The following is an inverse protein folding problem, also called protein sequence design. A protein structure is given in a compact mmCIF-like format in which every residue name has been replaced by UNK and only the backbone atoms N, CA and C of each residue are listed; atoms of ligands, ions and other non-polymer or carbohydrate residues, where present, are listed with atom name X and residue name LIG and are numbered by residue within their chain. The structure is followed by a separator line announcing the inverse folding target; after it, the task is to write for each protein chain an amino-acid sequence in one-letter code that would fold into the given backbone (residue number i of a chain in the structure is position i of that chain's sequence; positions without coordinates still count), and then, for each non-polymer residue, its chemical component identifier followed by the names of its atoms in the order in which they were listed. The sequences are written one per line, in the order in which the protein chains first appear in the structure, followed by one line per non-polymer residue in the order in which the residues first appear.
data_IF_757790749169
#
_entry.id   IF_757790749169
#
_cell.length_a   1.000
_cell.length_b   1.000
_cell.length_c   1.000
_cell.angle_alpha   90.00
_cell.angle_beta   90.00
_cell.angle_gamma   90.00
#
_symmetry.space_group_name_H-M   'P 1'
#
loop_
_entity.id
_entity.type
_entity.pdbx_description
1 polymer ?
#
# COMPACT_ATOMS: atom_id res chain seq x y z
N UNK A 1 -37.51 5.67 -56.91
CA UNK A 1 -36.16 6.64 -55.94
C UNK A 1 -36.22 6.60 -54.73
N UNK A 2 -35.15 5.72 -53.88
CA UNK A 2 -34.28 5.90 -53.50
C UNK A 2 -33.88 6.91 -52.86
N UNK A 3 -33.65 6.07 -51.75
CA UNK A 3 -32.12 6.72 -50.76
C UNK A 3 -32.25 7.78 -49.63
N UNK A 4 -33.11 7.31 -48.40
CA UNK A 4 -32.17 8.01 -47.30
C UNK A 4 -32.35 6.79 -45.85
N UNK A 5 -31.22 6.80 -45.87
CA UNK A 5 -30.63 7.32 -44.51
C UNK A 5 -28.93 7.14 -44.48
N UNK A 6 -28.99 8.50 -44.32
CA UNK A 6 -27.28 9.04 -44.09
C UNK A 6 -27.51 9.28 -42.33
N UNK A 7 -28.38 9.35 -41.70
CA UNK A 7 -28.12 9.62 -40.23
C UNK A 7 -27.66 8.49 -39.41
N UNK A 8 -27.71 7.46 -39.25
CA UNK A 8 -27.36 6.07 -38.93
C UNK A 8 -25.78 5.36 -38.26
N UNK A 9 -24.57 6.54 -38.63
CA UNK A 9 -23.75 6.10 -38.59
C UNK A 9 -22.53 6.73 -37.45
N UNK A 10 -23.25 7.85 -37.12
CA UNK A 10 -22.61 8.64 -36.22
C UNK A 10 -23.06 8.64 -34.85
N UNK A 11 -23.59 7.35 -34.46
CA UNK A 11 -23.70 7.10 -33.35
C UNK A 11 -22.86 6.24 -32.13
N UNK A 12 -21.88 5.27 -33.13
CA UNK A 12 -20.89 3.93 -32.55
C UNK A 12 -19.36 4.22 -31.95
N UNK A 13 -19.41 5.64 -31.98
CA UNK A 13 -18.15 6.14 -31.64
C UNK A 13 -17.67 6.59 -30.66
N UNK A 14 -19.04 6.57 -29.20
CA UNK A 14 -18.71 7.47 -28.25
C UNK A 14 -18.08 5.88 -27.23
N UNK A 15 -18.49 4.94 -27.16
CA UNK A 15 -18.56 3.83 -26.23
C UNK A 15 -17.07 3.23 -25.93
N UNK A 16 -15.78 4.20 -25.99
CA UNK A 16 -14.38 3.84 -26.25
C UNK A 16 -13.92 4.88 -24.40
N UNK A 17 -14.82 4.98 -23.79
CA UNK A 17 -13.95 5.14 -22.38
C UNK A 17 -14.24 4.32 -21.72
N UNK A 18 -13.40 3.60 -21.36
CA UNK A 18 -13.01 2.80 -20.24
C UNK A 18 -11.53 3.28 -20.10
N UNK A 19 -11.45 3.96 -18.81
CA UNK A 19 -10.07 4.07 -18.15
C UNK A 19 -10.21 2.31 -17.51
N UNK A 20 -9.92 1.61 -17.61
CA UNK A 20 -9.71 0.22 -17.18
C UNK A 20 -8.33 0.75 -15.93
N UNK A 21 -8.73 1.62 -14.79
CA UNK A 21 -7.95 1.72 -13.50
C UNK A 21 -8.95 1.09 -12.55
N UNK A 22 -9.20 -0.39 -12.92
CA UNK A 22 -9.96 -1.03 -12.28
C UNK A 22 -9.31 -2.04 -11.31
N UNK A 23 -8.69 -0.76 -10.69
CA UNK A 23 -7.88 -1.72 -8.93
C UNK A 23 -8.82 -2.57 -8.60
N UNK A 24 -8.40 -3.38 -8.60
CA UNK A 24 -9.63 -4.66 -7.46
C UNK A 24 -8.68 -4.30 -6.16
N UNK A 25 -9.80 -4.32 -5.17
CA UNK A 25 -9.22 -4.20 -3.65
C UNK A 25 -8.80 -5.66 -3.52
N UNK A 26 -7.63 -5.82 -3.18
CA UNK A 26 -7.35 -7.38 -2.67
C UNK A 26 -7.95 -7.47 -1.13
N UNK A 27 -9.26 -7.70 -0.39
CA UNK A 27 -9.63 -8.08 0.50
C UNK A 27 -8.69 -9.18 0.88
N UNK A 28 -8.26 -9.70 2.20
CA UNK A 28 -7.88 -10.73 2.81
C UNK A 28 -7.00 -11.66 2.85
N UNK A 29 -5.66 -10.66 2.39
CA UNK A 29 -4.44 -11.42 2.58
C UNK A 29 -3.84 -11.45 3.95
N UNK A 30 -5.00 -11.05 5.33
CA UNK A 30 -4.42 -11.10 6.47
C UNK A 30 -3.89 -9.76 6.67
N UNK A 31 -4.25 -8.26 6.02
CA UNK A 31 -3.05 -7.24 6.17
C UNK A 31 -3.82 -6.35 7.58
N UNK A 32 -5.20 -6.44 7.08
CA UNK A 32 -6.10 -5.72 7.98
C UNK A 32 -6.21 -5.98 9.70
N UNK A 33 -6.26 -4.95 10.11
CA UNK A 33 -5.98 -5.10 11.52
C UNK A 33 -4.79 -4.06 12.47
N UNK A 34 -4.83 -4.20 13.16
CA UNK A 34 -4.05 -2.84 13.92
C UNK A 34 -2.46 -3.76 14.30
N UNK A 35 -1.42 -2.49 14.13
CA UNK A 35 -0.10 -3.18 14.12
C UNK A 35 0.71 -1.99 14.98
N UNK A 36 1.67 -2.72 16.01
CA UNK A 36 2.21 -1.90 16.71
C UNK A 36 3.82 -1.59 16.09
N UNK A 37 4.71 -1.17 15.88
CA UNK A 37 6.01 -1.00 15.67
C UNK A 37 6.87 -1.71 16.58
N UNK A 38 7.46 -2.51 16.40
CA UNK A 38 8.41 -2.93 17.52
C UNK A 38 9.76 -2.92 17.50
N UNK A 39 9.97 -2.62 15.73
CA UNK A 39 11.46 -2.35 15.37
C UNK A 39 11.34 -1.53 13.87
N UNK A 40 12.79 -1.04 13.72
CA UNK A 40 13.29 -0.39 12.57
C UNK A 40 14.81 -1.27 12.00
N UNK A 41 14.97 -1.52 10.79
CA UNK A 41 16.39 -1.91 10.81
C UNK A 41 16.65 -0.91 9.37
N UNK A 42 17.88 -1.06 9.78
CA UNK A 42 18.62 -0.24 8.56
C UNK A 42 20.22 -0.50 8.24
N UNK A 43 20.81 0.18 7.35
CA UNK A 43 22.41 -0.22 7.00
C UNK A 43 22.74 1.37 6.87
N UNK A 44 23.80 1.76 7.57
CA UNK A 44 24.25 2.94 7.41
C UNK A 44 25.79 2.53 6.45
N UNK A 45 26.06 1.76 5.87
CA UNK A 45 27.47 1.23 5.49
C UNK A 45 28.36 0.41 5.98
N UNK A 46 28.19 0.32 7.00
CA UNK A 46 29.12 -0.21 7.81
C UNK A 46 28.18 -1.93 8.71
N UNK A 47 27.02 -2.60 7.95
CA UNK A 47 26.51 -3.74 8.37
C UNK A 47 25.38 -3.26 8.88
N UNK A 48 23.82 -4.23 9.31
CA UNK A 48 22.78 -4.38 9.06
C UNK A 48 22.33 -4.12 10.74
N UNK A 49 21.77 -2.84 10.76
CA UNK A 49 21.19 -2.27 12.88
C UNK A 49 19.63 -2.20 12.38
N UNK A 50 19.24 -2.90 14.02
CA UNK A 50 18.12 -3.47 14.78
C UNK A 50 18.05 -2.32 15.53
N UNK A 51 17.00 -0.98 15.44
CA UNK A 51 16.85 -0.42 16.45
C UNK A 51 14.87 -1.18 17.50
N UNK A 52 14.98 -1.35 18.50
CA UNK A 52 13.71 -1.85 19.02
C UNK A 52 12.95 -0.68 19.48
N UNK A 53 11.85 -0.50 19.36
CA UNK A 53 10.83 0.52 19.92
C UNK A 53 10.03 0.05 20.68
N UNK A 54 9.99 0.47 22.23
CA UNK A 54 9.45 -0.13 22.97
C UNK A 54 7.80 -0.04 22.96
N UNK A 55 6.99 -0.96 23.28
CA UNK A 55 5.94 -1.14 22.92
C UNK A 55 4.87 0.48 23.76
N UNK A 56 5.34 0.59 24.62
CA UNK A 56 4.65 2.00 25.47
C UNK A 56 4.59 3.19 24.61
N UNK A 57 5.68 3.04 23.55
CA UNK A 57 5.78 4.83 22.33
C UNK A 57 4.08 5.11 21.31
N UNK A 58 3.02 3.66 21.54
CA UNK A 58 2.15 3.43 21.26
C UNK A 58 2.13 3.88 19.56
N UNK A 59 2.92 3.45 18.59
CA UNK A 59 3.10 3.50 17.19
C UNK A 59 2.74 2.73 16.25
N UNK A 60 1.19 2.73 15.91
CA UNK A 60 0.37 2.11 15.07
C UNK A 60 -0.11 2.45 14.02
N UNK A 61 -0.01 1.18 13.11
CA UNK A 61 -0.53 1.82 11.75
C UNK A 61 -1.87 0.58 11.82
N UNK A 62 -2.86 0.97 11.50
CA UNK A 62 -4.18 0.62 10.55
C UNK A 62 -4.21 0.65 9.96
N UNK A 63 -5.11 -1.03 9.09
CA UNK A 63 -4.94 -1.33 8.11
C UNK A 63 -6.34 -1.88 7.93
N UNK A 64 -7.36 -1.26 7.29
CA UNK A 64 -8.86 -1.86 7.66
C UNK A 64 -9.46 -2.40 5.98
N UNK A 65 -10.47 -3.44 6.53
CA UNK A 65 -10.20 -4.34 4.93
C UNK A 65 -11.35 -3.59 3.70
N UNK A 66 -11.61 -2.29 3.75
CA UNK A 66 -11.98 -1.16 2.46
C UNK A 66 -10.90 -0.35 2.40
N UNK A 67 -9.61 -0.66 2.75
CA UNK A 67 -8.18 0.25 1.85
C UNK A 67 -7.94 1.13 2.52
N UNK A 68 -8.84 1.40 3.47
CA UNK A 68 -8.25 2.49 4.30
C UNK A 68 -6.98 2.63 5.13
N UNK A 69 -5.70 3.25 5.40
CA UNK A 69 -4.66 3.24 6.40
C UNK A 69 -4.65 4.52 7.42
N UNK A 70 -4.36 4.30 8.47
CA UNK A 70 -4.43 5.17 9.45
C UNK A 70 -2.65 5.04 10.12
N UNK A 71 -1.93 6.02 10.56
CA UNK A 71 -0.76 5.77 11.31
C UNK A 71 -1.10 6.80 12.42
N UNK A 72 -0.42 6.54 13.99
CA UNK A 72 -0.25 7.13 14.77
C UNK A 72 1.05 7.02 15.34
N UNK A 73 1.64 7.80 16.23
CA UNK A 73 2.89 8.21 16.62
C UNK A 73 3.82 8.64 16.01
N UNK A 74 4.81 9.30 16.44
CA UNK A 74 5.90 10.31 16.07
C UNK A 74 7.08 9.31 14.72
N UNK A 75 7.13 8.12 14.99
CA UNK A 75 7.96 7.51 14.23
C UNK A 75 7.33 6.88 12.59
N UNK A 76 5.96 7.23 12.81
CA UNK A 76 5.07 7.07 11.86
C UNK A 76 4.42 8.38 10.93
N UNK A 77 5.47 9.17 11.05
CA UNK A 77 4.97 10.36 10.85
C UNK A 77 4.40 10.44 8.60
N UNK A 78 5.48 9.96 8.03
CA UNK A 78 5.53 9.73 6.40
C UNK A 78 4.22 8.31 6.56
N UNK A 79 3.76 8.26 7.55
CA UNK A 79 2.87 7.26 7.31
C UNK A 79 1.07 7.76 7.03
N UNK A 80 1.12 9.09 8.41
CA UNK A 80 -0.06 9.79 8.57
C UNK A 80 -0.47 11.18 7.25
N UNK A 81 0.48 11.24 6.34
CA UNK A 81 -0.29 11.63 5.13
C UNK A 81 -1.05 10.90 3.96
N UNK A 82 -1.21 9.49 4.39
CA UNK A 82 -1.84 8.35 3.53
C UNK A 82 -2.73 7.99 4.09
N UNK A 83 -3.93 8.21 3.39
CA UNK A 83 -5.63 7.72 3.65
C UNK A 83 -6.01 6.75 3.41
N UNK A 84 -5.40 6.17 2.04
CA UNK A 84 -5.36 4.89 1.23
C UNK A 84 -4.43 3.75 1.07
N UNK A 85 -4.54 2.57 1.12
CA UNK A 85 -3.65 1.43 0.72
C UNK A 85 -3.77 0.53 -0.39
N UNK A 86 -3.20 0.03 -0.70
CA UNK A 86 -3.34 -1.56 -2.05
C UNK A 86 -2.58 -2.22 -1.94
N UNK A 87 -2.68 -3.66 -2.00
CA UNK A 87 -1.79 -4.65 -2.61
C UNK A 87 -1.62 -4.51 -3.90
N UNK A 88 -0.17 -5.15 -4.31
CA UNK A 88 0.11 -5.91 -5.49
C UNK A 88 0.75 -6.92 -5.40
N UNK A 89 -0.26 -8.18 -5.74
CA UNK A 89 0.42 -9.54 -5.86
C UNK A 89 0.28 -10.37 -7.13
N UNK A 90 1.09 -8.99 -8.02
CA UNK A 90 1.00 -9.61 -9.43
C UNK A 90 2.53 -9.94 -9.78
N UNK A 91 3.22 -9.12 -8.88
CA UNK A 91 4.51 -10.07 -8.69
C UNK A 91 5.31 -10.96 -8.10
N UNK A 92 6.60 -11.78 -7.78
CA UNK A 92 6.66 -12.70 -6.57
C UNK A 92 6.88 -12.14 -5.58
N UNK A 93 6.83 -10.83 -5.31
CA UNK A 93 7.13 -9.80 -4.41
C UNK A 93 5.27 -9.50 -3.91
N UNK A 94 5.15 -9.19 -2.86
CA UNK A 94 3.70 -8.30 -2.49
C UNK A 94 4.56 -7.16 -2.58
N UNK A 95 3.84 -6.19 -2.99
CA UNK A 95 3.75 -4.52 -3.03
C UNK A 95 2.89 -4.07 -1.89
N UNK A 96 2.82 -2.89 -1.60
CA UNK A 96 2.12 -1.83 -1.21
C UNK A 96 2.19 -0.34 -1.71
N UNK A 97 1.23 -0.11 -1.94
CA UNK A 97 1.09 1.32 -2.62
C UNK A 97 0.02 2.16 -1.64
N UNK A 98 0.61 2.89 -1.36
CA UNK A 98 -0.24 4.03 -0.52
C UNK A 98 -1.35 5.16 -1.22
N UNK A 99 -1.84 5.80 -1.03
CA UNK A 99 -2.35 6.76 -1.41
C UNK A 99 -2.84 7.91 -0.16
N UNK A 100 -3.21 9.20 -0.58
CA UNK A 100 -2.15 9.83 -1.75
C UNK A 100 -0.55 10.14 -1.78
N UNK A 101 -0.38 9.65 -2.66
CA UNK A 101 1.34 9.53 -3.69
C UNK A 101 1.53 10.28 -4.74
N UNK A 102 2.88 10.84 -4.48
CA UNK A 102 3.03 12.07 -6.05
C UNK A 102 3.92 11.05 -6.88
N UNK A 103 4.56 10.11 -6.16
CA UNK A 103 5.86 9.55 -7.00
C UNK A 103 5.70 8.05 -7.14
N UNK A 104 4.28 7.26 -7.30
CA UNK A 104 4.40 6.41 -7.69
C UNK A 104 5.08 5.20 -6.50
N UNK A 105 5.24 5.85 -4.94
CA UNK A 105 5.89 5.11 -4.02
C UNK A 105 4.95 3.80 -3.54
N UNK A 106 5.81 2.79 -3.53
CA UNK A 106 5.74 1.40 -3.00
C UNK A 106 6.52 0.60 -1.70
N UNK A 107 6.25 -0.28 -1.53
CA UNK A 107 6.79 -0.72 0.01
C UNK A 107 6.45 -2.17 -0.54
N UNK A 108 7.68 -2.97 -0.25
CA UNK A 108 7.44 -4.59 0.08
C UNK A 108 6.92 -5.21 0.85
N UNK A 109 5.78 -5.72 1.08
CA UNK A 109 5.07 -6.13 2.41
C UNK A 109 5.89 -7.99 2.61
N UNK A 110 6.28 -7.94 3.64
CA UNK A 110 6.20 -9.51 4.19
C UNK A 110 5.16 -9.70 5.52
N UNK A 111 4.45 -10.39 5.48
CA UNK A 111 3.49 -11.02 6.42
C UNK A 111 3.52 -12.22 6.75
N UNK A 112 3.38 -12.49 7.90
CA UNK A 112 3.23 -13.85 8.63
C UNK A 112 2.11 -13.96 9.91
N UNK A 113 1.65 -14.75 10.27
CA UNK A 113 0.43 -14.41 11.12
C UNK A 113 0.49 -14.20 12.41
N UNK A 114 1.32 -13.58 12.78
CA UNK A 114 1.41 -11.96 14.25
C UNK A 114 2.59 -11.16 13.24
N UNK A 115 3.20 -11.01 12.45
CA UNK A 115 4.03 -10.17 12.14
C UNK A 115 3.98 -9.63 10.62
N UNK A 116 4.33 -8.07 10.89
CA UNK A 116 4.37 -6.81 9.32
C UNK A 116 5.87 -6.39 9.49
N UNK A 117 6.29 -6.91 8.03
CA UNK A 117 7.58 -5.55 7.68
C UNK A 117 6.99 -5.36 6.26
N UNK A 118 6.96 -4.15 6.78
CA UNK A 118 7.60 -3.10 5.64
C UNK A 118 9.02 -2.61 5.33
N UNK A 119 9.59 -3.21 3.65
CA UNK A 119 10.02 -2.36 3.21
C UNK A 119 10.54 -1.29 2.15
N UNK A 120 10.84 0.13 2.89
CA UNK A 120 11.18 0.74 1.85
C UNK A 120 12.29 0.80 1.09
N UNK A 121 11.81 1.49 0.34
CA UNK A 121 13.12 2.02 -1.15
C UNK A 121 14.45 2.70 -0.50
N UNK A 122 15.44 2.00 -0.14
CA UNK A 122 16.77 2.50 0.51
C UNK A 122 17.74 1.95 -0.28
N UNK A 123 18.75 2.05 -0.31
CA UNK A 123 20.21 1.73 -1.02
C UNK A 123 20.77 0.29 -0.56
N UNK A 124 20.84 0.49 1.30
CA UNK A 124 21.35 -0.84 1.29
C UNK A 124 20.50 -1.71 2.39
N UNK A 125 19.17 -1.30 2.07
CA UNK A 125 18.00 -2.20 3.01
C UNK A 125 17.34 -1.51 4.21
N UNK A 126 16.24 -1.58 4.48
CA UNK A 126 15.25 -0.70 5.28
C UNK A 126 14.40 -1.60 5.67
N UNK A 127 13.72 -1.56 6.82
CA UNK A 127 12.27 -2.20 7.13
C UNK A 127 11.75 -1.24 8.41
N UNK A 128 10.37 -1.72 8.58
CA UNK A 128 9.35 -1.03 10.05
C UNK A 128 9.60 -2.34 10.12
N UNK A 129 9.47 -3.46 11.33
CA UNK A 129 8.50 -4.22 11.93
C UNK A 129 7.63 -4.28 12.46
N UNK A 130 6.45 -4.88 12.58
CA UNK A 130 4.90 -4.85 13.47
C UNK A 130 4.74 -5.80 14.03
N UNK A 131 4.32 -6.14 15.04
CA UNK A 131 3.14 -6.84 15.43
C UNK A 131 1.61 -6.99 15.44
N UNK A 132 1.25 -8.01 15.32
CA UNK A 132 -0.14 -7.87 15.18
C UNK A 132 -0.94 -7.05 17.31
N UNK A 133 -1.86 -6.45 16.97
CA UNK A 133 -2.73 -6.24 17.96
C UNK A 133 -3.39 -6.61 18.40
N UNK A 134 -4.04 -7.42 19.21
CA UNK A 134 -5.37 -7.70 19.74
C UNK A 134 -6.32 -6.89 20.05
#
# INVERSE_FOLDING_TARGET
MNRWPLILSLLVILSNCHSNNSITPVYGQGLSGKWLLVEQGYSPGAGYIIDKIPAASQQILVFTDDGRVQAQGDKLKSYQSYTQFRLDTTNQVVLIHFSPSTTGYSEQVSLNSGTLKLYQPCVEGCHLGFVRIK
#
